data_IF_677428988925
#
_entry.id   IF_677428988925
#
_cell.length_a   1.000
_cell.length_b   1.000
_cell.length_c   1.000
_cell.angle_alpha   90.00
_cell.angle_beta   90.00
_cell.angle_gamma   90.00
#
_symmetry.space_group_name_H-M   'P 1'
#
loop_
_entity.id
_entity.type
_entity.pdbx_description
1 polymer ?
#
# COMPACT_ATOMS: atom_id res chain seq x y z
N UNK A 1 27.85 4.98 14.16
CA UNK A 1 27.66 6.05 14.83
C UNK A 1 28.05 6.95 13.76
N UNK A 2 28.91 6.91 12.68
CA UNK A 2 29.70 8.00 11.99
C UNK A 2 28.69 8.19 10.46
N UNK A 3 28.61 7.20 9.81
CA UNK A 3 28.15 6.96 8.32
C UNK A 3 26.96 7.83 8.29
N UNK A 4 26.13 7.45 8.81
CA UNK A 4 24.75 9.05 8.86
C UNK A 4 25.09 10.30 9.07
N UNK A 5 25.83 10.42 9.61
CA UNK A 5 26.52 12.06 10.20
C UNK A 5 27.42 12.76 8.89
N UNK A 6 28.11 11.92 8.36
CA UNK A 6 28.71 11.37 6.39
C UNK A 6 27.87 12.29 5.94
N UNK A 7 27.09 11.54 4.99
CA UNK A 7 26.07 11.52 4.72
C UNK A 7 25.55 12.43 4.98
N UNK A 8 24.73 12.90 5.79
CA UNK A 8 24.20 14.28 5.82
C UNK A 8 25.25 15.60 5.32
N UNK A 9 26.57 15.36 6.17
CA UNK A 9 27.41 16.74 5.42
C UNK A 9 27.57 16.84 3.84
N UNK A 10 27.87 15.47 3.06
CA UNK A 10 27.68 15.22 2.12
C UNK A 10 26.61 16.04 0.99
N UNK A 11 25.37 15.15 1.80
CA UNK A 11 24.32 15.73 1.17
C UNK A 11 23.59 17.33 1.38
N UNK A 12 23.66 18.04 2.25
CA UNK A 12 23.36 19.01 2.83
C UNK A 12 21.80 19.36 2.87
N UNK A 13 21.01 20.77 2.29
CA UNK A 13 19.88 20.57 1.78
C UNK A 13 18.98 19.35 1.62
N UNK A 14 19.71 18.60 0.27
CA UNK A 14 19.40 17.39 0.15
C UNK A 14 18.52 16.26 0.43
N UNK A 15 19.83 16.08 1.80
CA UNK A 15 19.36 14.87 2.83
C UNK A 15 17.86 15.22 3.18
N UNK A 16 17.31 13.56 2.85
CA UNK A 16 15.77 13.96 2.78
C UNK A 16 15.33 14.49 1.84
N UNK A 17 15.79 15.22 0.56
CA UNK A 17 14.68 15.21 -0.84
C UNK A 17 14.50 13.83 -1.51
N UNK A 18 13.60 14.11 -2.01
CA UNK A 18 13.16 13.16 -2.83
C UNK A 18 14.03 12.61 -4.09
N UNK A 19 14.94 11.97 -3.86
CA UNK A 19 15.70 12.03 -5.07
C UNK A 19 15.03 11.41 -6.25
N UNK A 20 14.75 12.39 -7.68
CA UNK A 20 14.24 11.72 -9.13
C UNK A 20 14.77 10.09 -9.27
N UNK A 21 14.00 9.25 -9.43
CA UNK A 21 14.74 7.93 -9.40
C UNK A 21 15.16 7.63 -10.65
N UNK A 22 14.98 8.79 -11.90
CA UNK A 22 15.23 8.84 -13.01
C UNK A 22 15.15 10.07 -13.58
N UNK A 23 16.69 10.59 -13.96
CA UNK A 23 16.74 12.35 -14.26
C UNK A 23 15.67 12.79 -16.02
N UNK A 24 15.44 11.53 -16.94
CA UNK A 24 14.76 12.02 -18.34
C UNK A 24 12.74 12.08 -17.68
N UNK A 25 12.56 11.29 -16.40
CA UNK A 25 11.02 10.95 -16.19
C UNK A 25 10.63 12.17 -14.79
N UNK A 26 9.85 12.93 -14.89
CA UNK A 26 9.41 13.92 -13.32
C UNK A 26 8.79 13.26 -12.51
N UNK A 27 9.01 11.81 -12.28
CA UNK A 27 8.55 10.95 -11.10
C UNK A 27 9.65 10.95 -9.94
N UNK A 28 8.98 11.90 -8.43
CA UNK A 28 10.26 12.14 -7.75
C UNK A 28 9.83 10.79 -6.71
N UNK A 29 10.64 10.35 -5.93
CA UNK A 29 10.42 9.69 -5.09
C UNK A 29 9.60 9.18 -4.14
N UNK A 30 8.89 10.94 -3.41
CA UNK A 30 7.93 10.93 -3.11
C UNK A 30 6.63 10.45 -3.37
N UNK A 31 6.42 11.05 -5.17
CA UNK A 31 4.84 9.92 -5.49
C UNK A 31 5.10 8.71 -5.79
N UNK A 32 6.00 8.60 -6.18
CA UNK A 32 5.96 6.93 -5.87
C UNK A 32 5.61 5.99 -4.66
N UNK A 33 6.35 6.46 -3.47
CA UNK A 33 5.94 6.11 -2.38
C UNK A 33 5.00 6.54 -1.99
N UNK A 34 4.02 7.90 -2.43
CA UNK A 34 2.83 8.09 -1.76
C UNK A 34 2.08 6.69 -2.93
N UNK A 35 2.19 6.88 -4.51
CA UNK A 35 1.30 5.78 -4.99
C UNK A 35 1.04 4.62 -4.03
N UNK A 36 2.70 3.84 -3.27
CA UNK A 36 3.00 2.44 -2.80
C UNK A 36 2.05 2.78 -1.88
N UNK A 37 2.17 3.74 -0.65
CA UNK A 37 1.36 3.49 0.08
C UNK A 37 -0.67 3.30 -0.42
N UNK A 38 -0.77 4.21 -0.63
CA UNK A 38 -2.56 4.57 -1.34
C UNK A 38 -2.61 3.06 -2.04
N UNK A 39 -1.86 1.85 -2.91
CA UNK A 39 -2.04 1.05 -3.54
C UNK A 39 -1.99 -0.17 -2.43
N UNK A 40 -1.07 0.04 -1.45
CA UNK A 40 -1.07 -1.08 -1.01
C UNK A 40 -1.93 -1.07 0.45
N UNK A 41 -2.68 0.03 0.93
CA UNK A 41 -3.53 0.05 1.72
C UNK A 41 -4.63 0.04 0.96
N UNK A 42 -4.85 0.27 -0.41
CA UNK A 42 -6.26 -0.14 -1.19
C UNK A 42 -6.52 -1.72 -1.51
N UNK A 43 -4.99 -2.82 -1.38
CA UNK A 43 -4.80 -3.59 -1.15
C UNK A 43 -5.54 -4.45 -0.21
N UNK A 44 -5.11 -3.95 0.87
CA UNK A 44 -5.47 -4.09 2.32
C UNK A 44 -7.04 -4.41 2.57
N UNK A 45 -7.94 -3.10 2.08
CA UNK A 45 -8.95 -2.97 1.94
C UNK A 45 -10.20 -4.18 1.05
N UNK A 46 -9.41 -4.43 -0.20
CA UNK A 46 -10.02 -5.40 -1.38
C UNK A 46 -10.01 -6.73 -0.33
N UNK A 47 -8.75 -7.17 0.26
CA UNK A 47 -8.67 -8.90 0.62
C UNK A 47 -9.91 -8.79 2.00
N UNK A 48 -9.61 -7.35 2.56
CA UNK A 48 -11.09 -7.80 3.97
C UNK A 48 -12.45 -7.34 2.99
N UNK A 49 -12.32 -6.73 1.99
CA UNK A 49 -13.64 -6.68 1.54
C UNK A 49 -14.41 -8.09 0.76
N UNK A 50 -13.29 -8.69 0.08
CA UNK A 50 -13.76 -9.75 -0.69
C UNK A 50 -13.43 -10.87 0.66
N UNK A 51 -12.99 -10.81 1.68
CA UNK A 51 -12.99 -12.08 2.67
C UNK A 51 -14.35 -11.84 3.55
N UNK A 52 -14.61 -10.35 4.18
CA UNK A 52 -15.87 -10.48 4.43
C UNK A 52 -17.70 -11.17 3.53
N UNK A 53 -17.32 -10.44 2.27
CA UNK A 53 -17.77 -10.78 0.88
C UNK A 53 -18.27 -12.66 1.36
N UNK A 54 -17.17 -13.34 0.75
CA UNK A 54 -16.82 -14.79 1.40
C UNK A 54 -17.78 -15.41 2.52
N UNK A 55 -17.15 -14.78 3.64
CA UNK A 55 -17.86 -14.65 4.99
C UNK A 55 -19.71 -14.81 5.04
N UNK A 56 -19.88 -13.59 4.24
CA UNK A 56 -21.14 -13.15 3.75
C UNK A 56 -21.63 -13.98 3.02
N UNK A 57 -21.30 -14.61 1.76
CA UNK A 57 -22.01 -15.98 1.14
C UNK A 57 -21.90 -17.38 1.86
N UNK A 58 -20.96 -17.66 2.58
CA UNK A 58 -20.86 -18.91 2.87
C UNK A 58 -21.51 -19.16 4.15
N UNK A 59 -21.57 -17.95 5.39
CA UNK A 59 -22.21 -18.41 6.72
C UNK A 59 -23.54 -17.36 6.59
N UNK A 60 -23.52 -16.09 6.16
CA UNK A 60 -24.96 -15.37 6.68
C UNK A 60 -25.78 -15.15 5.69
N UNK A 61 -25.43 -15.82 4.70
CA UNK A 61 -26.48 -16.16 3.29
C UNK A 61 -27.57 -17.37 4.18
N UNK A 62 -26.87 -18.78 4.07
CA UNK A 62 -27.07 -20.14 4.23
C UNK A 62 -27.84 -19.41 6.18
N UNK A 63 -27.25 -19.31 6.69
CA UNK A 63 -27.63 -18.79 8.40
C UNK A 63 -28.62 -17.66 8.46
N UNK A 64 -28.95 -17.14 7.41
CA UNK A 64 -30.41 -15.82 7.33
C UNK A 64 -31.38 -16.92 6.13
N UNK A 65 -31.28 -17.85 6.01
CA UNK A 65 -31.87 -18.24 5.22
C UNK A 65 -32.22 -17.77 3.24
N UNK A 66 -31.02 -16.57 2.75
CA UNK A 66 -31.36 -16.47 1.60
C UNK A 66 -30.85 -17.29 0.74
N UNK A 67 -30.17 -18.64 0.90
CA UNK A 67 -29.99 -19.25 -0.48
C UNK A 67 -29.50 -20.48 0.54
N UNK A 68 -29.41 -21.95 0.23
CA UNK A 68 -28.76 -23.37 0.93
C UNK A 68 -27.03 -23.14 -0.27
N UNK A 69 -27.01 -23.95 0.41
CA UNK A 69 -25.72 -24.83 -0.51
C UNK A 69 -25.93 -25.93 -1.30
N UNK A 70 -25.75 -26.06 -2.38
CA UNK A 70 -25.88 -27.14 -2.96
C UNK A 70 -24.60 -28.07 -2.82
N UNK A 71 -24.67 -28.79 -2.12
CA UNK A 71 -24.19 -30.21 -2.23
C UNK A 71 -23.34 -30.90 -2.69
#
# INVERSE_FOLDING_TARGET
>A
MGESKRRREILGEQYGQAEPILPWLPITKQQSQQFMKWTTRGTWAAITLVIAFWITLRFIGPGLGWWDLAD
#
